data_IF_988524944709
#
_entry.id   IF_988524944709
#
_cell.length_a   1.000
_cell.length_b   1.000
_cell.length_c   1.000
_cell.angle_alpha   90.00
_cell.angle_beta   90.00
_cell.angle_gamma   90.00
#
_symmetry.space_group_name_H-M   'P 1'
#
loop_
_entity.id
_entity.type
_entity.pdbx_description
1 polymer ?
#
# COMPACT_ATOMS: atom_id res chain seq x y z
N UNK A 1 -32.57 6.34 -64.10
CA UNK A 1 -33.57 6.52 -63.31
C UNK A 1 -33.52 6.19 -61.69
N UNK A 2 -32.70 7.62 -61.20
CA UNK A 2 -32.13 6.70 -60.03
C UNK A 2 -33.83 7.39 -58.64
N UNK A 3 -34.35 6.82 -58.17
CA UNK A 3 -35.33 6.82 -57.06
C UNK A 3 -34.36 7.49 -56.05
N UNK A 4 -34.85 9.10 -55.44
CA UNK A 4 -34.19 9.64 -54.16
C UNK A 4 -35.79 9.39 -53.21
N UNK A 5 -35.00 9.06 -52.02
CA UNK A 5 -35.42 8.27 -50.68
C UNK A 5 -35.90 9.29 -49.94
N UNK A 6 -37.24 9.56 -49.67
CA UNK A 6 -37.33 10.92 -48.67
C UNK A 6 -37.03 10.36 -47.21
N UNK A 7 -36.11 11.15 -46.84
CA UNK A 7 -35.88 10.77 -45.12
C UNK A 7 -37.27 11.93 -45.03
N UNK A 8 -38.17 10.82 -44.02
CA UNK A 8 -39.33 11.56 -42.53
C UNK A 8 -38.09 12.33 -42.24
N UNK A 9 -38.34 13.41 -41.24
CA UNK A 9 -37.75 14.28 -39.73
C UNK A 9 -39.01 13.68 -39.32
N UNK A 10 -38.60 13.18 -37.74
CA UNK A 10 -39.02 12.82 -37.10
C UNK A 10 -39.00 13.80 -35.99
N UNK A 11 -39.61 14.40 -35.48
CA UNK A 11 -39.64 15.17 -34.27
C UNK A 11 -38.88 15.01 -33.04
N UNK A 12 -38.81 16.02 -32.38
CA UNK A 12 -37.75 15.80 -30.91
C UNK A 12 -38.90 15.05 -30.20
N UNK A 13 -38.35 14.30 -29.33
CA UNK A 13 -39.38 14.34 -28.14
C UNK A 13 -39.26 15.19 -26.77
N UNK A 14 -40.07 15.34 -26.52
CA UNK A 14 -40.29 16.20 -25.05
C UNK A 14 -39.54 15.34 -23.90
N UNK A 15 -38.60 15.69 -23.31
CA UNK A 15 -37.87 15.13 -21.91
C UNK A 15 -39.07 15.78 -21.09
N UNK A 16 -39.97 15.26 -20.30
CA UNK A 16 -40.41 15.78 -18.98
C UNK A 16 -39.81 15.92 -17.81
N UNK A 17 -39.60 17.07 -17.43
CA UNK A 17 -38.81 17.91 -15.97
C UNK A 17 -39.27 16.78 -14.84
N UNK A 18 -38.09 16.27 -13.79
CA UNK A 18 -38.20 15.76 -12.98
C UNK A 18 -39.04 16.97 -12.02
N UNK A 19 -39.90 15.80 -11.21
CA UNK A 19 -40.99 16.19 -10.17
C UNK A 19 -40.12 16.64 -9.08
N UNK A 20 -40.03 17.94 -8.92
CA UNK A 20 -39.40 18.93 -7.50
C UNK A 20 -39.67 17.31 -5.98
N UNK A 21 -38.87 17.20 -5.77
CA UNK A 21 -38.94 16.48 -4.46
C UNK A 21 -39.16 17.46 -2.98
N UNK A 22 -40.48 17.04 -2.12
CA UNK A 22 -40.49 18.10 -0.73
C UNK A 22 -39.48 17.48 -0.14
N UNK A 23 -39.18 18.51 0.59
CA UNK A 23 -38.33 18.47 1.45
C UNK A 23 -39.34 17.57 3.02
N UNK A 24 -38.97 17.03 3.48
CA UNK A 24 -39.35 16.36 5.02
C UNK A 24 -38.89 17.96 6.65
N UNK A 25 -40.25 18.44 6.37
CA UNK A 25 -40.55 19.20 7.53
C UNK A 25 -39.78 18.34 8.76
N UNK A 26 -38.88 19.09 9.38
CA UNK A 26 -38.01 18.93 10.65
C UNK A 26 -39.03 19.51 11.65
N UNK A 27 -38.81 18.77 12.68
CA UNK A 27 -39.76 18.27 13.75
C UNK A 27 -39.04 19.52 15.17
N UNK A 28 -39.21 20.58 15.58
CA UNK A 28 -38.58 21.24 16.64
C UNK A 28 -38.09 20.07 17.80
N UNK A 29 -36.72 20.13 17.78
CA UNK A 29 -36.40 19.16 19.10
C UNK A 29 -36.03 20.15 20.52
N UNK A 30 -36.29 20.48 21.47
CA UNK A 30 -35.96 21.17 22.63
C UNK A 30 -34.97 20.49 23.07
N UNK A 31 -33.78 21.33 23.26
CA UNK A 31 -32.61 21.24 24.11
C UNK A 31 -32.81 21.10 25.70
N UNK A 32 -33.37 20.68 26.39
CA UNK A 32 -33.32 20.80 27.83
C UNK A 32 -33.11 19.61 28.48
N UNK A 33 -33.11 17.83 27.81
CA UNK A 33 -33.15 17.20 28.80
C UNK A 33 -31.11 16.38 28.31
N UNK A 34 -30.38 16.58 28.03
CA UNK A 34 -29.25 16.38 27.19
C UNK A 34 -27.81 16.40 28.69
N UNK A 35 -27.86 17.37 28.96
CA UNK A 35 -26.88 18.35 30.11
C UNK A 35 -27.12 17.47 31.86
N UNK A 36 -28.08 16.58 31.95
CA UNK A 36 -27.90 15.83 33.40
C UNK A 36 -27.45 14.75 33.48
N UNK A 37 -27.63 13.83 31.83
CA UNK A 37 -27.25 12.48 31.76
C UNK A 37 -25.41 12.45 31.45
N UNK A 38 -24.89 13.84 30.78
CA UNK A 38 -23.28 13.37 30.62
C UNK A 38 -22.83 13.63 31.64
N UNK A 39 -23.45 14.73 33.05
CA UNK A 39 -22.13 14.98 34.03
C UNK A 39 -22.10 13.59 35.40
N UNK A 40 -23.71 12.29 34.90
CA UNK A 40 -22.87 11.07 35.83
C UNK A 40 -22.36 9.87 35.18
N UNK A 41 -22.14 9.95 34.30
CA UNK A 41 -20.93 9.06 33.46
C UNK A 41 -19.54 9.73 33.60
N UNK A 42 -19.01 10.82 33.60
CA UNK A 42 -17.92 11.04 33.73
C UNK A 42 -17.07 11.06 35.08
N UNK A 43 -18.27 10.77 36.33
CA UNK A 43 -17.84 10.76 37.47
C UNK A 43 -17.25 9.55 37.85
N UNK A 44 -17.62 8.22 37.74
CA UNK A 44 -17.43 6.91 37.70
C UNK A 44 -16.52 6.43 37.07
N UNK A 45 -15.76 7.05 35.97
CA UNK A 45 -14.48 7.15 35.41
C UNK A 45 -13.20 7.09 36.07
N UNK A 46 -13.06 7.18 37.36
CA UNK A 46 -11.82 7.80 37.81
C UNK A 46 -11.29 7.14 39.24
N UNK A 47 -11.72 6.58 39.52
CA UNK A 47 -11.57 5.53 40.90
C UNK A 47 -11.52 4.32 40.31
N UNK A 48 -11.41 2.97 40.14
CA UNK A 48 -10.84 1.94 39.73
C UNK A 48 -9.73 1.70 38.76
N UNK A 49 -8.66 1.98 38.60
CA UNK A 49 -7.87 1.40 38.12
C UNK A 49 -6.23 1.13 38.60
N UNK A 50 -6.24 0.60 40.01
CA UNK A 50 -4.78 0.59 40.42
C UNK A 50 -4.49 -0.55 41.25
N UNK A 51 -5.50 -1.90 40.91
CA UNK A 51 -5.21 -2.77 41.79
C UNK A 51 -5.26 -4.11 40.92
N UNK A 52 -5.10 -4.13 40.22
CA UNK A 52 -4.41 -5.77 39.36
C UNK A 52 -3.70 -5.32 38.03
N UNK A 53 -2.63 -5.12 38.18
CA UNK A 53 -1.87 -5.08 37.80
C UNK A 53 -1.05 -6.75 37.67
N UNK A 54 -1.61 -7.45 36.57
CA UNK A 54 -1.05 -8.82 36.47
C UNK A 54 -0.02 -8.33 35.49
N UNK A 55 1.34 -8.50 35.27
CA UNK A 55 2.61 -8.89 34.90
C UNK A 55 2.43 -10.23 33.80
N UNK A 56 1.64 -9.89 32.61
CA UNK A 56 1.68 -10.87 31.79
C UNK A 56 1.89 -10.07 30.87
N UNK A 57 3.17 -9.95 30.14
CA UNK A 57 3.46 -9.69 29.00
C UNK A 57 3.11 -10.40 27.72
N UNK A 58 1.52 -10.44 27.29
CA UNK A 58 1.36 -10.57 25.63
C UNK A 58 1.46 -9.46 25.10
N UNK A 59 2.71 -8.96 24.40
CA UNK A 59 2.65 -7.85 23.38
C UNK A 59 1.85 -7.86 22.35
N UNK A 60 0.46 -7.52 22.34
CA UNK A 60 -0.49 -7.27 21.52
C UNK A 60 -0.11 -5.44 21.37
N UNK A 61 0.80 -5.41 19.97
CA UNK A 61 1.35 -4.35 19.91
C UNK A 61 0.16 -3.00 19.34
N UNK A 62 -1.01 -2.32 19.78
CA UNK A 62 -1.97 -1.65 19.04
C UNK A 62 -0.54 -0.97 18.18
N UNK A 63 -0.87 -0.92 16.92
CA UNK A 63 0.25 -0.32 16.03
C UNK A 63 -0.59 1.16 15.92
N UNK A 64 -0.29 1.90 17.19
CA UNK A 64 -0.55 3.59 16.57
C UNK A 64 -0.55 4.00 14.89
N UNK A 65 -1.38 4.19 14.07
CA UNK A 65 -1.75 5.03 12.90
C UNK A 65 -1.11 6.22 12.96
N UNK A 66 0.19 6.50 13.03
CA UNK A 66 0.93 7.55 13.11
C UNK A 66 1.58 7.68 11.49
N UNK A 67 1.63 8.81 10.90
CA UNK A 67 1.98 8.84 9.35
C UNK A 67 3.06 8.05 9.40
N UNK A 68 3.90 7.13 8.27
CA UNK A 68 4.94 6.78 7.56
C UNK A 68 6.28 6.20 7.87
N UNK A 69 6.01 5.83 9.66
CA UNK A 69 7.77 5.16 9.54
C UNK A 69 7.09 4.12 9.63
N UNK A 70 7.46 3.32 8.78
CA UNK A 70 8.05 1.85 8.30
C UNK A 70 8.59 0.91 9.42
N UNK A 71 8.87 -0.04 9.22
CA UNK A 71 9.28 -1.12 10.74
C UNK A 71 10.35 -0.48 10.72
N UNK A 72 10.46 -0.30 12.15
CA UNK A 72 11.57 0.43 12.36
C UNK A 72 13.30 -0.24 12.34
N UNK A 73 14.04 0.96 11.77
CA UNK A 73 15.33 0.61 11.48
C UNK A 73 15.59 -0.75 12.20
N UNK A 74 16.36 -1.67 11.70
CA UNK A 74 17.34 -2.73 12.78
C UNK A 74 15.91 -3.71 13.37
N UNK A 75 14.99 -3.63 12.65
CA UNK A 75 14.05 -5.09 13.10
C UNK A 75 13.57 -5.65 12.14
N UNK A 76 13.08 -6.92 12.46
CA UNK A 76 13.14 -7.89 11.60
C UNK A 76 11.17 -8.14 11.18
N UNK A 77 11.04 -8.22 9.84
CA UNK A 77 9.48 -8.72 9.52
C UNK A 77 9.81 -10.36 9.36
N UNK A 78 8.66 -10.93 9.53
CA UNK A 78 9.17 -12.34 9.06
C UNK A 78 7.49 -12.74 8.43
N UNK A 79 7.72 -13.12 6.98
CA UNK A 79 6.68 -13.64 6.03
C UNK A 79 7.05 -14.90 5.54
N UNK A 80 6.23 -15.58 4.48
CA UNK A 80 6.89 -16.32 3.86
C UNK A 80 5.61 -16.43 2.77
N UNK A 81 5.64 -16.37 1.20
CA UNK A 81 4.95 -15.93 0.35
C UNK A 81 5.32 -16.55 -1.12
N UNK A 82 4.74 -16.89 -1.90
CA UNK A 82 5.23 -17.80 -3.08
C UNK A 82 5.06 -16.34 -3.92
N UNK A 83 6.84 -16.58 -4.73
CA UNK A 83 6.84 -15.65 -6.50
C UNK A 83 5.64 -16.11 -7.20
N UNK A 84 4.96 -15.10 -7.64
CA UNK A 84 3.98 -15.43 -8.64
C UNK A 84 4.89 -16.02 -9.90
N UNK A 85 5.92 -15.40 -10.35
CA UNK A 85 6.78 -15.93 -10.78
C UNK A 85 7.07 -17.26 -11.81
N UNK A 86 7.53 -17.38 -10.74
CA UNK A 86 8.43 -18.99 -10.95
C UNK A 86 7.73 -19.98 -9.76
N UNK A 87 7.05 -19.50 -9.11
CA UNK A 87 6.22 -20.48 -7.98
C UNK A 87 6.97 -20.69 -6.78
N UNK A 88 8.27 -20.35 -6.77
CA UNK A 88 9.16 -20.46 -5.67
C UNK A 88 8.56 -19.33 -4.14
N UNK A 89 9.23 -20.18 -3.03
CA UNK A 89 8.98 -19.78 -1.70
C UNK A 89 9.60 -18.55 -1.88
N UNK A 90 9.02 -17.11 -0.99
CA UNK A 90 9.97 -16.17 -0.81
C UNK A 90 9.93 -16.09 0.65
N UNK A 91 10.65 -16.08 1.00
CA UNK A 91 10.67 -15.64 2.53
C UNK A 91 11.65 -15.18 3.36
N UNK A 92 11.16 -14.50 4.64
CA UNK A 92 12.70 -13.76 5.27
C UNK A 92 13.72 -14.51 5.88
N UNK A 93 13.65 -16.10 5.66
CA UNK A 93 14.69 -17.04 6.02
C UNK A 93 15.29 -17.48 4.83
N UNK A 94 14.40 -17.48 3.30
CA UNK A 94 15.02 -17.66 1.80
C UNK A 94 16.25 -16.33 1.65
N UNK A 95 15.89 -15.20 2.34
CA UNK A 95 16.26 -14.34 1.91
C UNK A 95 17.90 -13.98 2.94
N UNK A 96 17.71 -14.69 3.84
CA UNK A 96 19.33 -14.51 4.83
C UNK A 96 20.34 -14.74 4.24
N UNK A 97 21.38 -14.23 4.11
CA UNK A 97 22.56 -13.98 3.25
C UNK A 97 22.36 -13.12 2.04
N UNK A 98 21.55 -12.55 2.15
CA UNK A 98 21.82 -11.29 0.48
C UNK A 98 20.95 -10.16 1.28
N UNK A 99 21.18 -8.81 0.96
CA UNK A 99 20.44 -7.70 0.71
C UNK A 99 19.65 -7.63 0.14
N UNK A 100 18.27 -7.30 0.28
CA UNK A 100 16.72 -7.59 -0.54
C UNK A 100 16.14 -6.31 -0.88
N UNK A 101 16.03 -5.74 -1.61
CA UNK A 101 15.28 -4.39 -1.98
C UNK A 101 13.77 -4.73 -1.93
N UNK A 102 12.95 -4.60 -1.12
CA UNK A 102 11.21 -4.84 -1.58
C UNK A 102 10.63 -4.28 -1.86
N UNK A 103 10.02 -3.71 -3.33
CA UNK A 103 8.90 -2.71 -3.41
C UNK A 103 7.60 -3.02 -3.57
N UNK A 104 7.41 -1.96 -2.65
CA UNK A 104 5.75 -1.86 -2.13
C UNK A 104 5.23 -1.11 -2.92
N UNK A 105 4.12 -1.39 -3.56
CA UNK A 105 3.34 -0.59 -5.33
C UNK A 105 2.05 -1.07 -5.12
N UNK A 106 1.14 -0.12 -5.47
CA UNK A 106 -0.55 -0.14 -5.90
C UNK A 106 -0.79 -0.96 -7.00
N UNK A 107 0.15 -1.66 -7.37
CA UNK A 107 -0.10 -2.88 -8.73
C UNK A 107 -0.67 -2.28 -10.09
N UNK A 108 -1.51 -3.15 -10.15
CA UNK A 108 -2.08 -3.01 -11.83
C UNK A 108 -2.95 -1.68 -12.00
N UNK A 109 -2.80 -1.38 -11.01
CA UNK A 109 -3.85 0.26 -10.82
C UNK A 109 -3.19 1.32 -10.94
N UNK A 110 -2.00 1.01 -11.13
CA UNK A 110 -0.53 2.02 -11.16
C UNK A 110 -0.01 1.84 -12.24
N UNK A 111 0.10 1.91 -13.58
CA UNK A 111 1.01 1.51 -14.85
C UNK A 111 2.99 1.80 -14.55
N UNK A 112 3.05 3.16 -13.61
CA UNK A 112 4.21 3.91 -13.66
C UNK A 112 4.79 3.01 -12.77
N UNK A 113 4.02 1.80 -11.96
CA UNK A 113 4.78 1.31 -10.95
C UNK A 113 5.04 0.30 -11.71
N UNK A 114 4.95 -0.44 -12.76
CA UNK A 114 5.53 -1.62 -13.87
C UNK A 114 6.19 -1.21 -14.35
N UNK A 115 6.49 -0.21 -15.24
CA UNK A 115 7.52 0.79 -15.72
C UNK A 115 8.73 0.58 -14.54
N UNK A 116 8.48 1.01 -13.59
CA UNK A 116 9.22 1.47 -12.27
C UNK A 116 10.47 -0.14 -12.43
N UNK A 117 9.74 -1.56 -12.07
CA UNK A 117 10.37 -2.64 -12.51
C UNK A 117 10.98 -2.91 -13.17
N UNK A 118 10.14 -2.66 -14.50
CA UNK A 118 11.30 -2.43 -15.62
C UNK A 118 12.66 -1.90 -16.02
N UNK A 119 12.08 -1.00 -15.46
CA UNK A 119 13.59 0.42 -15.39
C UNK A 119 14.73 -0.16 -14.17
N UNK A 120 14.01 -0.97 -13.43
CA UNK A 120 15.04 -1.25 -12.14
C UNK A 120 15.55 -2.94 -12.57
N UNK A 121 14.91 -3.28 -13.53
CA UNK A 121 15.68 -4.53 -14.32
C UNK A 121 16.61 -4.86 -15.22
N UNK A 122 16.36 -3.57 -15.91
CA UNK A 122 17.44 -2.90 -16.73
C UNK A 122 18.37 -2.67 -15.88
N UNK A 123 19.28 -1.84 -14.67
CA UNK A 123 19.52 -1.61 -13.51
C UNK A 123 19.95 -2.63 -12.86
N UNK A 124 19.38 -4.09 -13.12
CA UNK A 124 20.01 -5.46 -12.28
C UNK A 124 21.15 -5.78 -11.73
N UNK A 125 22.05 -5.08 -13.22
CA UNK A 125 23.42 -5.32 -12.39
C UNK A 125 24.12 -4.58 -12.00
N UNK A 126 23.70 -3.18 -11.39
CA UNK A 126 24.31 -2.66 -11.00
C UNK A 126 23.78 -2.62 -9.31
N UNK A 127 22.50 -3.12 -8.97
CA UNK A 127 21.83 -3.89 -7.63
C UNK A 127 23.16 -5.16 -7.40
N UNK A 128 22.92 -5.79 -8.39
CA UNK A 128 24.03 -7.28 -8.11
C UNK A 128 25.15 -6.72 -7.76
N UNK A 129 26.03 -6.06 -8.19
CA UNK A 129 27.16 -5.19 -7.96
C UNK A 129 27.00 -5.02 -6.02
N UNK A 130 26.35 -4.44 -6.09
CA UNK A 130 25.69 -4.04 -4.08
C UNK A 130 24.93 -5.23 -3.38
N UNK A 131 25.15 -6.45 -4.01
CA UNK A 131 24.42 -7.53 -3.20
C UNK A 131 23.57 -7.54 -3.15
N UNK A 132 22.29 -6.34 -4.11
CA UNK A 132 21.00 -6.57 -3.56
C UNK A 132 20.23 -6.79 -4.78
N UNK A 133 19.42 -7.91 -3.92
CA UNK A 133 18.34 -8.45 -4.90
C UNK A 133 16.93 -7.66 -4.77
N UNK A 134 15.94 -7.86 -6.04
CA UNK A 134 14.70 -7.47 -5.94
C UNK A 134 13.64 -8.17 -5.53
N UNK A 135 12.66 -7.75 -5.22
CA UNK A 135 11.25 -8.60 -5.33
C UNK A 135 10.19 -7.31 -5.29
N UNK A 136 9.47 -7.53 -5.86
CA UNK A 136 8.27 -6.71 -6.02
C UNK A 136 6.60 -7.37 -5.33
N UNK A 137 6.04 -6.48 -4.21
CA UNK A 137 5.07 -6.99 -4.04
C UNK A 137 3.24 -5.69 -4.20
N UNK A 138 2.82 -6.13 -4.47
CA UNK A 138 1.47 -5.71 -4.76
C UNK A 138 -0.02 -6.37 -4.89
N UNK A 139 -0.83 -5.30 -3.82
CA UNK A 139 -2.06 -5.79 -3.64
C UNK A 139 -3.05 -6.43 -4.63
N UNK A 140 -2.73 -7.44 -5.56
CA UNK A 140 -3.15 -8.01 -6.61
C UNK A 140 -3.52 -9.27 -6.51
N UNK A 141 -4.30 -9.66 -7.02
CA UNK A 141 -4.32 -11.24 -6.76
C UNK A 141 -3.52 -12.12 -8.01
N UNK A 142 -3.21 -13.54 -7.44
CA UNK A 142 -1.85 -14.25 -8.26
C UNK A 142 -2.35 -13.69 -9.83
N UNK A 143 -3.87 -14.48 -10.01
CA UNK A 143 -4.43 -13.98 -11.80
C UNK A 143 -4.14 -13.06 -12.35
N UNK A 144 -4.68 -11.92 -11.59
CA UNK A 144 -4.39 -10.39 -12.17
C UNK A 144 -2.88 -10.19 -12.39
N UNK A 145 -2.09 -10.37 -11.57
CA UNK A 145 -0.87 -10.12 -11.21
C UNK A 145 0.25 -11.39 -12.78
N UNK A 146 -0.30 -12.23 -13.04
CA UNK A 146 0.14 -13.13 -13.65
C UNK A 146 -0.17 -12.56 -15.35
N UNK A 147 -1.34 -12.05 -15.68
CA UNK A 147 -1.84 -10.99 -16.48
C UNK A 147 -0.78 -10.27 -17.14
N UNK A 148 -0.36 -9.38 -15.91
CA UNK A 148 0.12 -7.95 -15.87
C UNK A 148 1.96 -8.39 -15.87
N UNK A 149 2.38 -9.43 -15.42
CA UNK A 149 3.93 -10.40 -15.83
C UNK A 149 4.12 -10.37 -17.26
N UNK A 150 3.02 -11.00 -17.97
CA UNK A 150 3.41 -11.56 -19.32
C UNK A 150 2.99 -10.38 -19.81
N UNK A 151 2.01 -9.17 -19.95
CA UNK A 151 1.71 -7.98 -20.22
C UNK A 151 3.22 -7.10 -20.43
N UNK A 152 3.66 -7.00 -19.00
CA UNK A 152 4.91 -6.36 -18.82
C UNK A 152 6.74 -6.79 -19.27
N UNK A 153 6.21 -8.35 -19.09
CA UNK A 153 7.07 -8.98 -19.54
C UNK A 153 8.59 -8.84 -18.24
N UNK A 154 7.81 -8.94 -17.32
CA UNK A 154 8.26 -8.65 -15.96
C UNK A 154 8.91 -10.21 -16.06
N UNK A 155 10.21 -9.87 -15.13
CA UNK A 155 11.47 -11.37 -14.49
C UNK A 155 11.64 -11.00 -13.28
N UNK A 156 11.43 -9.84 -12.53
CA UNK A 156 11.75 -9.59 -11.00
C UNK A 156 10.80 -10.50 -10.29
N UNK A 157 11.12 -11.12 -9.08
CA UNK A 157 10.29 -11.87 -8.46
C UNK A 157 9.02 -10.78 -8.20
N UNK A 158 7.74 -11.48 -7.74
CA UNK A 158 6.80 -10.90 -7.63
C UNK A 158 6.10 -11.67 -6.42
N UNK A 159 5.15 -10.92 -5.46
CA UNK A 159 4.12 -11.15 -4.30
C UNK A 159 3.33 -10.70 -4.70
N UNK A 160 1.96 -11.65 -4.97
CA UNK A 160 0.81 -11.64 -4.80
C UNK A 160 0.38 -10.83 -3.13
N UNK A 161 -0.03 -9.66 -2.79
CA UNK A 161 -0.30 -9.21 -0.97
C UNK A 161 -1.88 -8.85 -0.87
N UNK A 162 -2.44 -10.25 -1.64
CA UNK A 162 -4.02 -10.01 -1.71
C UNK A 162 -4.75 -9.24 -0.39
N UNK A 163 -4.28 -10.24 0.88
CA UNK A 163 -4.75 -9.77 2.09
C UNK A 163 -3.68 -8.90 2.70
N UNK A 164 -3.30 -7.99 2.01
CA UNK A 164 -2.30 -6.87 2.62
C UNK A 164 -1.25 -7.15 4.08
N UNK A 165 -1.58 -8.54 4.08
CA UNK A 165 -0.58 -8.64 5.17
C UNK A 165 0.67 -8.37 4.93
N UNK A 166 1.93 -8.55 4.11
CA UNK A 166 2.61 -7.68 3.93
C UNK A 166 2.73 -6.53 3.89
N UNK A 167 1.98 -6.18 3.19
CA UNK A 167 2.05 -4.50 3.17
C UNK A 167 2.02 -3.87 4.65
N UNK A 168 1.39 -4.59 5.40
CA UNK A 168 0.57 -4.02 6.33
C UNK A 168 2.03 -4.31 7.73
N UNK A 169 2.54 -5.42 7.81
CA UNK A 169 3.39 -5.87 8.65
C UNK A 169 4.95 -4.94 8.19
N UNK A 170 5.33 -4.20 7.07
CA UNK A 170 5.84 -3.23 6.94
C UNK A 170 5.61 -1.72 6.63
N UNK A 171 4.42 -1.92 7.18
CA UNK A 171 3.87 -0.47 7.46
C UNK A 171 3.52 0.89 6.15
N UNK A 172 3.77 -0.12 4.95
CA UNK A 172 3.04 0.75 3.56
C UNK A 172 1.79 0.62 3.57
N UNK A 173 1.07 0.12 4.00
CA UNK A 173 -0.50 0.78 3.50
C UNK A 173 -0.63 2.15 3.97
N UNK A 174 -1.82 2.42 3.45
CA UNK A 174 -2.52 3.92 3.16
C UNK A 174 -1.74 4.70 2.73
N UNK A 175 -0.04 4.70 2.32
CA UNK A 175 0.60 5.33 1.88
C UNK A 175 0.37 5.73 0.49
N UNK A 176 -0.42 4.80 -0.26
CA UNK A 176 -0.81 5.37 -1.67
C UNK A 176 -1.93 6.23 -2.23
N UNK A 177 -2.31 6.34 -3.46
CA UNK A 177 -3.60 7.30 -3.83
C UNK A 177 -4.87 6.68 -2.90
N UNK A 178 -4.60 5.13 -2.65
CA UNK A 178 -5.84 4.82 -2.12
C UNK A 178 -5.84 3.82 -0.81
N UNK A 179 -6.67 4.37 0.02
CA UNK A 179 -6.07 4.20 1.56
C UNK A 179 -6.24 2.72 1.59
N UNK A 180 -6.22 1.83 0.94
CA UNK A 180 -5.96 0.08 1.12
C UNK A 180 -4.76 -0.40 0.39
N UNK A 181 -4.49 0.26 -0.55
CA UNK A 181 -3.31 0.43 -1.11
C UNK A 181 -2.06 0.70 -0.58
N UNK A 182 -0.52 -0.04 -0.94
CA UNK A 182 0.88 0.76 -0.41
C UNK A 182 0.63 1.53 -1.30
N UNK A 183 1.76 2.69 -0.53
CA UNK A 183 2.24 3.86 -1.99
C UNK A 183 3.46 3.48 -3.11
N UNK A 184 4.43 4.15 -2.72
CA UNK A 184 5.84 3.83 -3.97
C UNK A 184 7.13 3.83 -3.11
N UNK A 185 6.45 2.40 -1.96
CA UNK A 185 7.60 2.59 -1.17
C UNK A 185 8.52 1.59 -1.48
N UNK A 186 10.39 1.83 -1.17
CA UNK A 186 11.28 0.54 -0.97
C UNK A 186 11.86 0.38 0.43
N UNK A 187 11.75 -0.92 0.28
CA UNK A 187 12.59 -1.49 1.90
C UNK A 187 13.47 -1.98 1.78
N UNK A 188 14.77 -1.66 2.73
CA UNK A 188 15.81 -2.69 2.01
C UNK A 188 16.30 -3.56 3.70
N UNK A 189 16.24 -4.37 3.13
CA UNK A 189 16.47 -5.73 4.09
C UNK A 189 18.13 -6.49 3.84
N UNK A 190 18.63 -6.45 4.85
CA UNK A 190 20.19 -6.43 4.67
C UNK A 190 20.54 -8.28 4.95
N UNK A 191 21.53 -8.94 4.84
CA UNK A 191 21.81 -10.04 5.11
C UNK A 191 21.35 -10.74 6.21
N UNK A 192 21.02 -10.04 7.38
CA UNK A 192 20.97 -10.75 8.40
C UNK A 192 19.42 -10.79 8.65
N UNK A 193 18.53 -10.42 7.50
CA UNK A 193 16.78 -10.05 7.17
C UNK A 193 16.38 -8.59 8.33
N UNK A 194 16.98 -7.86 8.63
CA UNK A 194 16.81 -6.95 9.07
C UNK A 194 16.67 -5.44 8.16
N UNK A 195 15.21 -4.81 8.18
CA UNK A 195 15.30 -3.92 7.96
C UNK A 195 16.58 -3.01 7.81
N UNK A 196 17.33 -2.30 7.07
CA UNK A 196 18.12 -1.39 7.26
C UNK A 196 18.20 -0.12 6.55
N UNK A 197 17.01 0.17 5.51
CA UNK A 197 16.58 1.38 5.08
C UNK A 197 15.48 1.74 4.58
N UNK A 198 14.50 2.72 4.39
CA UNK A 198 12.93 2.59 3.60
C UNK A 198 13.14 3.86 3.35
N UNK A 199 12.23 4.14 2.50
CA UNK A 199 11.77 5.31 1.30
C UNK A 199 10.34 4.92 1.00
N UNK A 200 9.34 5.68 1.21
CA UNK A 200 8.10 5.92 -0.08
C UNK A 200 8.34 7.29 -0.65
N UNK A 201 8.44 6.47 -1.93
CA UNK A 201 8.23 8.17 -2.64
C UNK A 201 7.22 9.10 -3.09
N UNK A 202 5.81 7.83 -2.95
CA UNK A 202 4.67 8.84 -2.96
C UNK A 202 4.56 9.85 -1.78
N UNK A 203 5.15 9.79 -0.57
CA UNK A 203 5.08 10.76 0.56
C UNK A 203 5.61 12.60 -0.03
N UNK A 204 5.62 13.01 0.94
CA UNK A 204 6.57 14.31 1.13
C UNK A 204 7.70 14.12 0.99
N UNK A 205 8.74 14.70 0.63
CA UNK A 205 8.69 15.80 -0.52
C UNK A 205 8.81 15.21 -1.43
N UNK A 206 8.41 14.04 -2.04
CA UNK A 206 8.73 13.35 -3.68
C UNK A 206 7.24 13.74 -4.35
N UNK A 207 6.06 12.90 -3.76
CA UNK A 207 5.03 12.77 -4.35
C UNK A 207 5.18 12.39 -5.63
N UNK A 208 5.89 11.22 -5.83
CA UNK A 208 6.18 10.50 -7.48
C UNK A 208 5.93 8.78 -7.01
N UNK A 209 5.21 8.23 -8.19
CA UNK A 209 4.77 6.95 -8.27
C UNK A 209 5.93 6.54 -9.42
N UNK A 210 7.36 7.24 -9.35
CA UNK A 210 8.34 6.91 -10.32
C UNK A 210 9.16 7.46 -10.28
N UNK A 211 10.40 7.09 -9.28
CA UNK A 211 11.52 7.09 -9.29
C UNK A 211 12.88 6.67 -10.33
N UNK A 212 14.00 7.74 -10.89
CA UNK A 212 14.63 7.16 -11.58
C UNK A 212 15.70 6.44 -11.07
N UNK A 213 15.68 4.66 -11.66
CA UNK A 213 16.95 4.31 -11.33
C UNK A 213 18.28 4.76 -10.70
N UNK A 214 18.95 5.88 -10.93
CA UNK A 214 20.25 6.19 -10.67
C UNK A 214 19.93 7.16 -9.14
N UNK A 215 18.63 7.16 -9.33
CA UNK A 215 18.14 8.30 -8.26
C UNK A 215 17.97 7.12 -6.82
N UNK A 216 17.72 6.43 -6.90
CA UNK A 216 16.67 5.14 -6.06
C UNK A 216 18.37 4.50 -5.69
N UNK A 217 19.36 4.45 -6.44
CA UNK A 217 20.42 3.73 -6.12
C UNK A 217 21.42 4.84 -5.32
N UNK A 218 21.31 5.79 -5.78
CA UNK A 218 22.50 6.60 -5.00
C UNK A 218 21.48 7.36 -3.65
N UNK A 219 19.85 7.00 -3.64
CA UNK A 219 19.39 6.70 -2.04
C UNK A 219 19.59 5.85 -1.19
N UNK A 220 20.62 4.28 -1.74
CA UNK A 220 20.48 3.74 -1.15
C UNK A 220 21.66 3.56 -0.30
N UNK A 221 21.75 3.01 0.98
CA UNK A 221 22.93 3.09 2.09
C UNK A 221 23.80 2.16 1.34
N UNK A 222 25.47 2.49 1.19
CA UNK A 222 26.12 1.64 0.97
C UNK A 222 26.74 0.68 2.18
N UNK A 223 26.66 -0.69 1.73
CA UNK A 223 27.49 -1.80 2.56
C UNK A 223 28.75 -1.30 3.41
N UNK A 224 28.80 -1.28 4.88
CA UNK A 224 29.38 -0.96 6.00
C UNK A 224 30.85 -1.86 5.95
N UNK A 225 30.61 -2.50 5.25
CA UNK A 225 32.07 -3.49 4.97
C UNK A 225 32.69 -3.06 3.14
N UNK A 226 32.34 -1.88 2.69
CA UNK A 226 33.06 -1.23 1.60
C UNK A 226 34.54 -0.14 1.84
N UNK A 227 35.12 -0.37 3.36
CA UNK A 227 35.65 0.58 3.88
C UNK A 227 37.00 0.10 3.48
#
# INVERSE_FOLDING_TARGET
MRQVSKREHRAPRQVKAPKRREEPKRLPWKPVTIAAVVLALVGASFVVPSLLRDDSAASSGAHRMGAGDGPDIGSRVSFAERDVVDGREISSQSLQGKRTLLFFSEGVMCQACFVQIQDLEEVGAELEKQGIGLVSITPDSDEVLEEAIDQYGIRTPMIADEDRDMSSAFDTLGQGMHADTPGHAFVLVDESGKVVWQRDYWLDPYRTMYVEPARLLADLPVPDDAS
#
